data_IF_968525423465
#
_entry.id   IF_968525423465
#
_cell.length_a   1.000
_cell.length_b   1.000
_cell.length_c   1.000
_cell.angle_alpha   90.00
_cell.angle_beta   90.00
_cell.angle_gamma   90.00
#
_symmetry.space_group_name_H-M   'P 1'
#
loop_
_entity.id
_entity.type
_entity.pdbx_description
1 polymer ?
#
# COMPACT_ATOMS: atom_id res chain seq x y z
N UNK A 1 16.92 8.98 16.14
CA UNK A 1 16.68 7.96 14.18
C UNK A 1 15.98 8.78 13.44
N UNK A 2 16.21 8.91 12.20
CA UNK A 2 15.67 9.39 11.14
C UNK A 2 14.75 8.57 10.60
N UNK A 3 13.14 8.67 10.36
CA UNK A 3 12.29 7.80 10.40
C UNK A 3 12.61 6.80 9.09
N UNK A 4 13.76 7.24 7.70
CA UNK A 4 13.76 5.61 6.34
C UNK A 4 14.96 5.06 7.33
N UNK A 5 15.90 5.11 8.54
CA UNK A 5 16.56 4.67 8.97
C UNK A 5 16.02 3.62 9.92
N UNK A 6 14.57 4.17 10.51
CA UNK A 6 14.09 3.21 11.64
C UNK A 6 13.42 2.52 10.71
N UNK A 7 12.59 2.27 9.20
CA UNK A 7 11.75 1.69 8.58
C UNK A 7 12.83 0.45 7.82
N UNK A 8 14.27 0.65 7.91
CA UNK A 8 14.95 0.05 7.15
C UNK A 8 15.80 -1.25 8.36
N UNK A 9 15.80 -0.61 9.25
CA UNK A 9 16.04 -1.60 10.57
C UNK A 9 14.83 -2.39 10.67
N UNK A 10 13.72 -2.32 10.98
CA UNK A 10 12.34 -3.22 10.84
C UNK A 10 11.87 -4.02 9.75
N UNK A 11 12.60 -3.61 8.82
CA UNK A 11 12.72 -4.82 7.50
C UNK A 11 13.55 -5.91 7.90
N UNK A 12 14.95 -5.45 8.61
CA UNK A 12 16.21 -6.41 8.13
C UNK A 12 15.50 -7.14 9.58
N UNK A 13 14.59 -7.33 10.33
CA UNK A 13 14.11 -8.26 11.17
C UNK A 13 12.85 -8.56 10.83
N UNK A 14 12.31 -8.30 9.63
CA UNK A 14 10.93 -8.94 9.65
C UNK A 14 9.87 -8.47 10.34
N UNK A 15 9.69 -6.94 10.83
CA UNK A 15 8.79 -6.03 11.25
C UNK A 15 8.39 -5.11 9.93
N UNK A 16 6.98 -4.37 10.60
CA UNK A 16 7.06 -3.08 9.85
C UNK A 16 6.14 -2.14 10.74
N UNK A 17 6.52 -0.90 10.92
CA UNK A 17 5.28 -0.04 11.34
C UNK A 17 3.95 0.35 10.73
N UNK A 18 3.75 1.16 11.74
CA UNK A 18 1.94 1.69 11.29
C UNK A 18 2.03 3.07 10.73
N UNK A 19 1.18 3.87 10.32
CA UNK A 19 0.91 5.41 10.28
C UNK A 19 0.96 5.68 11.63
N UNK A 20 2.13 7.04 11.65
CA UNK A 20 2.29 7.89 13.30
C UNK A 20 0.47 8.25 13.32
N UNK A 21 0.04 8.30 14.72
CA UNK A 21 -0.93 8.66 15.31
C UNK A 21 -0.41 9.62 16.37
N UNK A 22 -0.90 10.80 16.61
CA UNK A 22 -1.08 11.90 17.39
C UNK A 22 -1.61 11.15 18.61
N UNK A 23 -0.92 11.19 19.54
CA UNK A 23 -1.10 11.42 21.26
C UNK A 23 -1.74 12.48 21.80
N UNK A 24 -0.66 13.23 21.58
CA UNK A 24 -1.24 14.71 21.79
C UNK A 24 -0.73 16.27 21.30
N UNK A 25 -0.83 17.33 21.48
CA UNK A 25 -0.16 18.75 20.90
C UNK A 25 2.03 17.89 20.63
N UNK A 26 2.05 17.47 21.55
CA UNK A 26 3.86 17.06 21.39
C UNK A 26 4.18 16.17 21.05
N UNK A 27 3.39 14.79 21.75
CA UNK A 27 3.32 13.36 20.93
C UNK A 27 2.97 12.37 20.03
N UNK A 28 3.64 11.77 18.89
CA UNK A 28 2.92 10.79 18.45
C UNK A 28 3.47 9.72 18.65
N UNK A 29 2.74 8.47 18.13
CA UNK A 29 3.01 7.22 18.28
C UNK A 29 3.01 5.93 17.25
N UNK A 30 3.68 5.34 17.21
CA UNK A 30 3.99 4.42 15.59
C UNK A 30 3.64 3.23 16.37
N UNK A 31 3.10 2.40 16.17
CA UNK A 31 2.99 0.80 16.30
C UNK A 31 3.96 0.35 15.53
N UNK A 32 4.63 -0.48 16.40
CA UNK A 32 6.16 -1.77 15.01
C UNK A 32 5.32 -3.17 15.97
N UNK A 33 5.27 -3.92 14.71
CA UNK A 33 4.76 -5.35 14.70
C UNK A 33 5.55 -6.06 13.58
N UNK A 34 5.47 -7.29 13.98
CA UNK A 34 6.13 -8.01 13.29
C UNK A 34 5.10 -8.34 11.77
N UNK A 35 5.79 -8.30 10.60
CA UNK A 35 4.59 -8.54 9.79
C UNK A 35 4.25 -10.03 9.04
N UNK A 36 3.19 -9.80 8.69
CA UNK A 36 1.62 -10.45 9.10
C UNK A 36 1.99 -11.11 7.64
N UNK A 37 1.76 -12.91 6.88
CA UNK A 37 2.29 -13.14 6.08
C UNK A 37 1.60 -12.89 4.94
N UNK A 38 0.21 -12.14 5.13
CA UNK A 38 -0.38 -11.41 3.94
C UNK A 38 -0.47 -9.82 4.35
N UNK A 39 1.16 -9.26 4.65
CA UNK A 39 0.80 -7.76 4.24
C UNK A 39 1.63 -7.43 2.96
N UNK A 40 1.29 -6.55 2.27
CA UNK A 40 1.87 -6.34 1.13
C UNK A 40 3.12 -5.82 1.13
N UNK A 41 4.12 -5.39 -0.21
CA UNK A 41 5.14 -4.92 -0.05
C UNK A 41 5.04 -3.83 -0.80
N UNK A 42 5.45 -2.74 -0.73
CA UNK A 42 5.65 -1.22 -1.21
C UNK A 42 6.55 -1.43 -1.75
N UNK A 43 7.23 -0.89 -3.34
CA UNK A 43 8.63 -0.47 -4.03
C UNK A 43 9.59 -0.08 -3.24
N UNK A 44 9.36 1.06 -2.18
CA UNK A 44 10.01 1.84 -1.34
C UNK A 44 10.40 0.68 -0.25
N UNK A 45 9.50 -0.56 0.21
CA UNK A 45 10.13 -1.21 1.13
C UNK A 45 11.12 -2.44 0.47
N UNK A 46 11.16 -2.77 -0.89
CA UNK A 46 12.11 -3.41 -1.86
C UNK A 46 12.77 -2.90 -1.50
N UNK A 47 13.31 -1.55 -1.99
CA UNK A 47 14.49 -0.53 -2.56
C UNK A 47 14.92 -1.03 -1.45
N UNK A 48 14.71 -0.25 0.10
CA UNK A 48 14.97 -0.56 1.15
C UNK A 48 16.12 -1.94 2.12
N UNK A 49 15.18 -2.83 1.71
CA UNK A 49 15.79 -4.42 1.32
C UNK A 49 16.74 -4.63 1.14
N UNK A 50 16.59 -4.15 -0.41
CA UNK A 50 18.11 -4.31 -1.83
C UNK A 50 19.19 -3.24 -0.62
N UNK A 51 19.10 -1.83 -0.61
CA UNK A 51 20.00 -1.33 0.04
C UNK A 51 20.58 -2.27 1.74
N UNK A 52 19.75 -2.75 2.16
CA UNK A 52 19.98 -3.60 3.58
C UNK A 52 20.81 -4.09 3.24
N UNK A 53 20.52 -5.31 2.21
CA UNK A 53 20.97 -6.63 1.68
C UNK A 53 22.76 -6.25 1.44
N UNK A 54 22.55 -4.89 0.47
CA UNK A 54 24.35 -4.72 -0.16
C UNK A 54 25.22 -4.27 1.43
N UNK A 55 24.41 -3.78 1.79
CA UNK A 55 25.07 -3.28 3.67
C UNK A 55 25.36 -4.36 4.26
N UNK A 56 24.63 -6.20 4.05
CA UNK A 56 24.58 -7.17 4.66
C UNK A 56 24.12 -7.20 6.29
N UNK A 57 23.00 -5.98 6.62
CA UNK A 57 22.35 -5.86 7.70
C UNK A 57 21.06 -6.73 7.64
N UNK A 58 20.52 -7.25 6.46
CA UNK A 58 19.18 -8.52 6.51
C UNK A 58 19.66 -9.45 7.91
N UNK A 59 18.66 -9.62 8.44
CA UNK A 59 18.91 -10.94 9.29
C UNK A 59 17.84 -11.91 8.73
N UNK A 60 18.11 -13.35 9.37
CA UNK A 60 17.51 -14.72 9.08
C UNK A 60 15.50 -14.14 9.17
N UNK A 61 15.14 -13.66 10.19
CA UNK A 61 13.89 -12.92 10.82
C UNK A 61 13.33 -12.37 9.37
N UNK A 62 14.31 -11.44 8.49
CA UNK A 62 13.44 -10.20 7.36
C UNK A 62 13.72 -11.21 5.96
N UNK A 63 15.07 -11.97 6.30
CA UNK A 63 14.56 -12.93 4.94
C UNK A 63 13.88 -13.99 4.59
N UNK A 64 13.53 -14.17 5.85
CA UNK A 64 12.18 -15.87 6.08
C UNK A 64 10.97 -14.68 5.99
N UNK A 65 10.29 -13.14 5.96
CA UNK A 65 9.71 -12.97 6.27
C UNK A 65 9.48 -12.43 4.56
N UNK A 66 10.55 -12.16 4.16
CA UNK A 66 10.33 -11.83 1.96
C UNK A 66 9.82 -13.38 1.82
N UNK A 67 10.84 -14.18 2.20
CA UNK A 67 10.52 -15.57 1.20
C UNK A 67 8.93 -16.15 1.66
N UNK A 68 8.58 -15.88 2.26
CA UNK A 68 7.34 -15.85 2.46
C UNK A 68 5.93 -15.39 1.56
N UNK A 69 6.49 -14.20 1.61
CA UNK A 69 5.91 -13.02 0.97
C UNK A 69 6.15 -13.20 -0.80
N UNK A 70 7.19 -14.04 -0.64
CA UNK A 70 7.14 -13.81 -2.12
C UNK A 70 6.56 -15.61 -3.08
N UNK A 71 5.84 -16.17 -1.93
CA UNK A 71 6.02 -17.45 -1.96
C UNK A 71 4.21 -17.60 -2.27
N UNK A 72 3.55 -16.24 -1.45
CA UNK A 72 2.41 -16.16 -1.10
C UNK A 72 2.12 -14.74 -2.18
N UNK A 73 2.85 -14.58 -3.04
CA UNK A 73 2.79 -13.17 -4.14
C UNK A 73 2.89 -11.96 -3.31
N UNK A 74 2.74 -11.91 -1.92
CA UNK A 74 2.59 -10.14 -1.21
C UNK A 74 3.43 -9.44 -1.61
N UNK A 75 4.78 -9.60 -2.24
CA UNK A 75 5.91 -9.35 -2.67
C UNK A 75 5.94 -8.69 -3.88
N UNK A 76 4.63 -9.10 -4.86
CA UNK A 76 4.21 -8.19 -6.16
C UNK A 76 2.85 -7.71 -5.76
N UNK A 77 2.41 -8.23 -5.04
CA UNK A 77 0.96 -7.67 -5.10
C UNK A 77 0.63 -6.26 -5.62
N UNK A 78 1.27 -5.10 -4.52
CA UNK A 78 1.15 -3.61 -5.37
C UNK A 78 1.91 -3.24 -6.30
N UNK A 79 2.23 -4.35 -7.41
CA UNK A 79 3.40 -3.51 -8.70
C UNK A 79 2.57 -2.82 -9.86
N UNK A 80 1.31 -3.48 -9.72
CA UNK A 80 0.63 -2.90 -10.50
C UNK A 80 -0.63 -1.63 -10.18
N UNK A 81 -0.29 -1.63 -8.84
CA UNK A 81 -1.25 -0.45 -7.72
C UNK A 81 0.09 0.65 -8.13
N UNK A 82 1.26 0.59 -8.09
CA UNK A 82 2.52 1.55 -8.48
C UNK A 82 2.24 1.88 -9.41
N UNK A 83 2.21 0.62 -10.62
CA UNK A 83 2.44 1.10 -11.85
C UNK A 83 1.08 2.32 -12.20
N UNK A 84 -0.05 2.41 -11.65
CA UNK A 84 -1.23 2.75 -11.69
C UNK A 84 -2.23 2.12 -12.72
N UNK A 85 -1.84 0.49 -13.02
CA UNK A 85 -2.84 0.10 -13.63
C UNK A 85 -4.17 -0.23 -13.33
N UNK A 86 -5.26 0.48 -14.24
CA UNK A 86 -6.73 0.54 -14.14
C UNK A 86 -7.37 -0.53 -14.31
N UNK A 87 -7.98 -1.41 -13.13
CA UNK A 87 -8.69 -2.66 -13.68
C UNK A 87 -9.97 -2.44 -14.33
N UNK A 88 -9.75 -3.55 -15.63
CA UNK A 88 -11.39 -3.50 -16.35
C UNK A 88 -12.67 -2.72 -15.89
N UNK A 89 -12.90 -3.55 -14.65
CA UNK A 89 -13.70 -3.11 -14.05
C UNK A 89 -14.35 -1.71 -13.40
N UNK A 90 -13.10 -1.59 -12.75
CA UNK A 90 -12.96 0.04 -12.22
C UNK A 90 -13.13 1.11 -13.93
N UNK A 91 -12.23 0.73 -14.93
CA UNK A 91 -12.62 1.09 -16.44
C UNK A 91 -13.70 1.12 -17.06
N UNK A 92 -14.50 0.24 -16.47
CA UNK A 92 -16.45 0.33 -17.05
C UNK A 92 -17.04 1.15 -16.25
N UNK A 93 -17.00 1.00 -14.56
CA UNK A 93 -17.40 1.87 -14.05
C UNK A 93 -17.12 3.40 -14.06
N UNK A 94 -16.46 3.73 -14.10
CA UNK A 94 -15.59 4.97 -14.52
C UNK A 94 -16.47 5.77 -15.83
N UNK A 95 -16.06 5.08 -16.83
CA UNK A 95 -17.11 5.61 -18.24
C UNK A 95 -16.22 6.34 -18.52
N UNK A 96 -16.82 7.63 -18.98
CA UNK A 96 -16.79 8.96 -19.06
C UNK A 96 -16.25 9.69 -17.73
N UNK A 97 -16.02 9.06 -17.00
CA UNK A 97 -15.56 9.58 -15.63
C UNK A 97 -14.15 9.54 -15.32
N UNK A 98 -13.28 8.66 -16.39
CA UNK A 98 -12.66 8.14 -16.38
C UNK A 98 -10.98 9.42 -16.72
N UNK A 99 -11.51 10.19 -17.74
CA UNK A 99 -10.93 11.26 -17.67
C UNK A 99 -10.36 12.32 -16.74
N UNK A 100 -11.18 12.68 -15.63
CA UNK A 100 -11.74 13.14 -14.04
C UNK A 100 -10.87 12.60 -13.58
N UNK A 101 -10.97 11.16 -13.21
CA UNK A 101 -9.97 10.20 -12.34
C UNK A 101 -8.77 10.30 -12.64
N UNK A 102 -8.20 9.79 -13.81
CA UNK A 102 -7.04 9.91 -14.71
C UNK A 102 -6.02 11.37 -13.97
N UNK A 103 -6.96 12.80 -14.22
CA UNK A 103 -6.60 13.49 -13.91
C UNK A 103 -6.33 13.56 -12.07
N UNK A 104 -6.50 13.12 -11.62
CA UNK A 104 -6.27 12.96 -9.95
C UNK A 104 -5.18 12.69 -9.71
N UNK A 105 -4.36 13.71 -8.17
CA UNK A 105 -2.80 13.17 -8.05
C UNK A 105 -2.94 11.61 -7.93
N UNK A 106 -1.37 11.24 -8.47
CA UNK A 106 -1.25 9.80 -8.14
C UNK A 106 -1.37 9.11 -6.97
N UNK A 107 -1.34 9.60 -6.02
CA UNK A 107 -1.33 9.61 -4.15
C UNK A 107 -2.64 8.88 -3.98
N UNK A 108 -3.81 9.46 -4.47
CA UNK A 108 -4.95 9.58 -4.45
C UNK A 108 -5.71 8.30 -5.54
N UNK A 109 -5.19 8.13 -6.27
CA UNK A 109 -5.17 6.84 -7.34
C UNK A 109 -4.48 6.01 -7.06
N UNK A 110 -3.33 5.95 -6.57
CA UNK A 110 -2.91 4.71 -6.03
C UNK A 110 -3.90 4.28 -4.63
N UNK A 111 -4.20 5.09 -3.77
CA UNK A 111 -5.08 4.88 -3.01
C UNK A 111 -5.94 3.66 -2.98
N UNK A 112 -7.07 4.63 -3.85
CA UNK A 112 -8.22 3.48 -4.67
C UNK A 112 -7.84 1.95 -5.45
N UNK A 113 -6.99 2.46 -6.03
CA UNK A 113 -6.18 0.82 -6.88
C UNK A 113 -6.39 -0.03 -5.82
N UNK A 114 -5.11 -0.04 -4.38
CA UNK A 114 -4.93 -0.45 -3.55
C UNK A 114 -6.14 -1.29 -2.57
N UNK A 115 -6.80 -0.09 -2.57
CA UNK A 115 -8.10 -0.32 -1.73
C UNK A 115 -8.84 -1.40 -2.34
N UNK A 116 -9.10 -1.02 -3.98
CA UNK A 116 -10.08 -2.01 -4.46
C UNK A 116 -9.33 -3.52 -4.90
N UNK A 117 -8.11 -3.32 -5.20
CA UNK A 117 -7.23 -4.67 -5.29
C UNK A 117 -7.23 -5.56 -3.84
N UNK A 118 -7.46 -4.93 -2.03
CA UNK A 118 -7.58 -5.35 -1.13
C UNK A 118 -8.64 -6.23 -1.17
N UNK A 119 -9.84 -6.04 -2.14
CA UNK A 119 -11.19 -6.43 -1.44
C UNK A 119 -11.38 -8.19 -1.77
N UNK A 120 -11.59 -8.74 -0.70
CA UNK A 120 -11.71 -10.40 -0.77
C UNK A 120 -12.71 -11.37 -1.37
N UNK A 121 -13.93 -10.10 -1.40
CA UNK A 121 -15.00 -10.72 -2.32
C UNK A 121 -15.66 -9.74 -3.02
N UNK A 122 -16.22 -10.34 -3.84
CA UNK A 122 -17.00 -9.69 -5.33
C UNK A 122 -17.86 -8.40 -4.91
N UNK A 123 -18.87 -8.56 -3.64
CA UNK A 123 -19.46 -7.81 -3.23
C UNK A 123 -18.71 -6.40 -2.50
N UNK A 124 -18.00 -6.66 -1.75
CA UNK A 124 -16.50 -5.33 -1.03
C UNK A 124 -15.71 -5.14 -2.23
N UNK A 125 -16.13 -5.80 -3.32
CA UNK A 125 -15.27 -4.68 -4.19
C UNK A 125 -15.65 -4.09 -5.36
N UNK A 126 -17.34 -4.58 -5.56
CA UNK A 126 -18.21 -3.52 -6.37
C UNK A 126 -18.41 -2.40 -5.33
N UNK A 127 -18.68 -2.27 -4.02
CA UNK A 127 -18.95 -1.62 -3.17
C UNK A 127 -17.61 -0.45 -2.80
N UNK A 128 -16.50 -1.22 -3.54
CA UNK A 128 -15.28 -0.16 -3.29
C UNK A 128 -15.20 0.41 -4.70
N UNK A 129 -15.75 -0.11 -5.97
CA UNK A 129 -15.65 0.79 -7.30
C UNK A 129 -16.59 1.37 -7.18
N UNK A 130 -17.85 1.17 -6.71
CA UNK A 130 -19.16 2.03 -6.62
C UNK A 130 -18.41 3.58 -6.07
N UNK A 131 -17.67 3.33 -4.84
CA UNK A 131 -17.55 4.23 -4.21
C UNK A 131 -16.46 5.19 -5.23
N UNK A 132 -15.35 4.87 -6.00
CA UNK A 132 -14.55 5.32 -6.48
C UNK A 132 -15.22 6.45 -7.51
N UNK A 133 -16.00 5.41 -8.22
CA UNK A 133 -17.08 6.30 -9.23
C UNK A 133 -17.95 7.40 -8.82
N UNK A 134 -18.51 7.53 -7.20
CA UNK A 134 -18.86 8.11 -7.19
C UNK A 134 -18.09 9.29 -6.68
N UNK A 135 -16.78 9.11 -5.93
CA UNK A 135 -16.12 9.65 -5.65
C UNK A 135 -15.60 11.07 -7.06
N UNK A 136 -15.24 9.82 -7.94
CA UNK A 136 -14.53 10.88 -9.53
C UNK A 136 -15.94 11.53 -9.50
N UNK A 137 -17.74 11.45 -9.77
CA UNK A 137 -18.22 12.03 -9.93
C UNK A 137 -18.98 13.02 -9.00
N UNK A 138 -17.77 13.43 -8.21
CA UNK A 138 -18.19 14.15 -6.99
C UNK A 138 -16.61 15.21 -6.89
N UNK A 139 -15.58 14.79 -7.99
CA UNK A 139 -14.34 15.67 -7.50
C UNK A 139 -13.70 15.59 -6.15
N UNK A 140 -13.90 14.28 -5.54
CA UNK A 140 -13.31 14.33 -4.34
C UNK A 140 -13.03 12.93 -4.21
N UNK A 141 -11.49 13.18 -4.50
CA UNK A 141 -10.27 12.63 -4.92
C UNK A 141 -10.37 11.61 -3.19
N UNK A 142 -10.18 12.32 -2.51
CA UNK A 142 -10.26 11.79 -0.71
C UNK A 142 -11.27 10.80 -0.25
N UNK A 143 -12.32 11.23 -0.92
CA UNK A 143 -13.92 10.48 -0.51
C UNK A 143 -13.56 9.51 -0.31
N UNK A 144 -14.13 8.79 0.99
CA UNK A 144 -14.37 7.54 1.52
C UNK A 144 -12.74 6.58 1.41
N UNK A 145 -11.66 6.93 1.20
CA UNK A 145 -10.28 6.53 1.48
C UNK A 145 -10.51 7.09 3.37
N UNK A 146 -10.16 6.16 3.71
CA UNK A 146 -10.07 6.30 5.16
C UNK A 146 -8.31 6.26 5.93
#
# INVERSE_FOLDING_TARGET
>A
MPFPDFVEELLCWGWIDSVPRKVDSERSATRVSRRKPKSAWSGVNKRLVEKARSERAMTEAGEAAIAVAKENGMWTFLDDVEAGVVPDDLGRALGPLRERWDAWPKTYRRAWLEKIKSARTGATREKRIAACASAASADTPKAGLS
#
